data_IF_320181899063
#
_entry.id   IF_320181899063
#
_cell.length_a   1.000
_cell.length_b   1.000
_cell.length_c   1.000
_cell.angle_alpha   90.00
_cell.angle_beta   90.00
_cell.angle_gamma   90.00
#
_symmetry.space_group_name_H-M   'P 1'
#
loop_
_entity.id
_entity.type
_entity.pdbx_description
1 polymer ?
#
# COMPACT_ATOMS: atom_id res chain seq x y z
N UNK A 1 11.89 -2.43 -7.88
CA UNK A 1 12.28 -3.72 -6.87
C UNK A 1 12.40 -4.61 -7.39
N UNK A 2 11.10 -5.18 -7.72
CA UNK A 2 10.40 -6.73 -8.10
C UNK A 2 9.73 -6.72 -9.29
N UNK A 3 10.08 -7.67 -9.75
CA UNK A 3 9.10 -8.23 -11.51
C UNK A 3 7.62 -8.77 -11.70
N UNK A 4 7.46 -9.08 -10.07
CA UNK A 4 5.88 -9.27 -9.70
C UNK A 4 4.91 -8.78 -10.50
N UNK A 5 4.09 -9.11 -10.97
CA UNK A 5 2.37 -8.71 -11.62
C UNK A 5 1.84 -8.37 -10.51
N UNK A 6 0.79 -7.51 -10.88
CA UNK A 6 -0.51 -7.51 -9.93
C UNK A 6 -1.30 -8.61 -9.52
N UNK A 7 -1.14 -9.27 -10.41
CA UNK A 7 -2.16 -10.73 -9.89
C UNK A 7 -1.79 -11.49 -9.08
N UNK A 8 -0.14 -11.88 -9.45
CA UNK A 8 0.51 -12.42 -8.71
C UNK A 8 1.08 -11.59 -7.06
N UNK A 9 1.12 -10.53 -6.87
CA UNK A 9 1.35 -9.97 -5.96
C UNK A 9 0.11 -9.97 -5.01
N UNK A 10 -1.13 -10.29 -5.78
CA UNK A 10 -2.10 -10.11 -4.40
C UNK A 10 -2.30 -12.04 -4.42
N UNK A 11 -1.78 -12.82 -4.85
CA UNK A 11 -1.69 -13.80 -4.48
C UNK A 11 -0.89 -13.98 -3.43
N UNK A 12 0.47 -13.85 -3.39
CA UNK A 12 1.76 -13.61 -2.72
C UNK A 12 1.62 -12.49 -2.13
N UNK A 13 1.60 -12.10 -1.04
CA UNK A 13 1.84 -10.59 -1.06
C UNK A 13 3.19 -10.04 -0.14
N UNK A 14 3.86 -10.88 0.67
CA UNK A 14 4.90 -10.50 1.75
C UNK A 14 6.29 -11.35 1.19
N UNK A 15 6.39 -12.26 0.15
CA UNK A 15 7.30 -13.14 -0.03
C UNK A 15 7.95 -12.84 -1.87
N UNK A 16 8.53 -11.06 -1.93
CA UNK A 16 9.03 -10.91 -3.15
C UNK A 16 10.64 -10.01 -2.57
N UNK A 17 11.56 -10.55 -2.98
CA UNK A 17 12.60 -9.35 -3.19
C UNK A 17 13.16 -8.81 -4.03
N UNK A 18 14.24 -7.79 -3.92
CA UNK A 18 14.32 -6.77 -4.95
C UNK A 18 15.14 -7.41 -5.47
N UNK A 19 14.95 -6.96 -6.92
CA UNK A 19 15.67 -7.73 -7.91
C UNK A 19 16.47 -6.35 -9.23
N UNK A 20 15.30 -5.40 -9.42
CA UNK A 20 15.52 -4.34 -10.43
C UNK A 20 16.82 -3.36 -10.04
N UNK A 21 17.28 -2.94 -11.16
CA UNK A 21 18.85 -2.04 -10.93
C UNK A 21 18.46 -1.02 -11.96
N UNK A 22 19.39 -0.03 -11.50
CA UNK A 22 19.55 1.16 -12.88
C UNK A 22 20.30 0.12 -14.12
N UNK A 23 21.84 -0.67 -14.35
CA UNK A 23 22.28 -1.09 -15.18
C UNK A 23 21.11 -2.73 -15.77
N UNK A 24 20.50 -3.49 -14.67
CA UNK A 24 19.58 -4.10 -15.37
C UNK A 24 18.44 -3.57 -16.48
N UNK A 25 18.06 -2.65 -15.75
CA UNK A 25 17.23 -1.80 -17.13
C UNK A 25 17.32 -1.41 -18.40
N UNK A 26 18.78 -0.96 -17.85
CA UNK A 26 19.75 -0.62 -19.15
C UNK A 26 19.48 -1.63 -20.37
N UNK A 27 20.03 -2.74 -19.77
CA UNK A 27 20.37 -4.08 -20.45
C UNK A 27 19.15 -4.80 -21.00
N UNK A 28 17.86 -5.01 -20.23
CA UNK A 28 16.07 -5.07 -20.46
C UNK A 28 16.17 -4.36 -21.62
N UNK A 29 16.25 -2.71 -21.52
CA UNK A 29 15.71 -1.60 -23.15
C UNK A 29 16.59 -2.29 -24.35
N UNK A 30 17.97 -2.75 -23.90
CA UNK A 30 18.40 -3.07 -25.33
C UNK A 30 18.05 -4.16 -25.96
N UNK A 31 17.54 -5.36 -25.15
CA UNK A 31 16.53 -6.13 -25.52
C UNK A 31 15.29 -5.93 -26.43
N UNK A 32 14.67 -4.78 -25.62
CA UNK A 32 13.33 -4.47 -25.88
C UNK A 32 13.27 -3.82 -27.48
N UNK A 33 14.90 -2.62 -27.79
CA UNK A 33 14.74 -2.53 -29.15
C UNK A 33 15.29 -3.24 -29.64
N UNK A 34 16.24 -4.07 -29.34
CA UNK A 34 16.80 -5.09 -30.57
C UNK A 34 15.98 -6.38 -30.72
N UNK A 35 14.82 -6.50 -29.82
CA UNK A 35 13.89 -7.37 -30.27
C UNK A 35 15.01 -8.77 -30.52
N UNK A 36 15.85 -9.69 -29.76
CA UNK A 36 16.85 -10.66 -30.89
C UNK A 36 16.16 -11.78 -31.24
N UNK A 37 14.94 -12.20 -30.23
CA UNK A 37 13.83 -13.44 -30.33
C UNK A 37 12.74 -12.90 -31.39
N UNK A 38 12.75 -11.60 -31.86
CA UNK A 38 11.45 -11.73 -33.03
C UNK A 38 10.13 -12.18 -32.59
N UNK A 39 10.06 -11.57 -31.08
CA UNK A 39 9.21 -11.64 -29.87
C UNK A 39 7.84 -10.91 -30.46
N UNK A 40 6.44 -11.53 -30.27
CA UNK A 40 5.47 -10.46 -30.60
C UNK A 40 5.65 -9.40 -29.16
N UNK A 41 4.83 -7.89 -29.64
CA UNK A 41 4.60 -7.36 -28.76
C UNK A 41 4.22 -7.75 -27.52
N UNK A 42 3.50 -8.46 -27.39
CA UNK A 42 3.07 -8.86 -25.76
C UNK A 42 3.83 -9.82 -24.77
N UNK A 43 4.76 -10.64 -25.43
CA UNK A 43 5.62 -11.79 -25.27
C UNK A 43 6.82 -10.85 -25.23
N UNK A 44 7.35 -9.59 -25.66
CA UNK A 44 8.57 -8.93 -25.56
C UNK A 44 8.19 -8.55 -24.69
N UNK A 45 7.05 -7.69 -24.37
CA UNK A 45 6.89 -7.04 -23.00
C UNK A 45 6.53 -7.79 -21.39
N UNK A 46 6.37 -9.10 -21.84
CA UNK A 46 6.72 -9.83 -20.66
C UNK A 46 8.03 -9.86 -20.19
N UNK A 47 9.14 -10.75 -21.30
CA UNK A 47 10.30 -10.81 -21.06
C UNK A 47 11.02 -9.45 -20.22
N UNK A 48 10.97 -8.21 -21.24
CA UNK A 48 12.05 -7.41 -20.17
C UNK A 48 10.95 -6.57 -19.44
N UNK A 49 9.92 -7.15 -19.00
CA UNK A 49 9.00 -6.89 -17.79
C UNK A 49 8.63 -5.35 -17.36
N UNK A 50 8.23 -4.76 -18.99
CA UNK A 50 7.71 -3.53 -19.06
C UNK A 50 8.93 -2.79 -19.23
N UNK A 51 10.23 -2.83 -19.70
CA UNK A 51 10.83 -1.77 -19.51
C UNK A 51 11.00 -1.43 -21.13
N UNK A 52 10.20 -0.27 -21.63
CA UNK A 52 10.12 -0.05 -22.80
C UNK A 52 10.50 1.17 -23.46
N UNK A 53 11.59 2.01 -22.58
CA UNK A 53 12.27 3.14 -22.11
C UNK A 53 13.71 3.18 -21.81
N UNK A 54 14.68 4.02 -22.19
CA UNK A 54 15.79 3.82 -21.69
C UNK A 54 15.93 4.44 -20.78
N UNK A 55 16.40 3.84 -19.36
CA UNK A 55 16.52 5.03 -18.26
C UNK A 55 17.67 5.97 -18.64
N UNK A 56 17.33 6.69 -17.59
CA UNK A 56 18.63 8.29 -18.06
C UNK A 56 18.97 8.51 -17.11
N UNK A 57 18.64 8.35 -15.50
CA UNK A 57 18.83 8.79 -14.14
C UNK A 57 19.13 7.42 -13.57
N UNK A 58 19.85 7.27 -12.96
CA UNK A 58 20.16 6.16 -11.68
C UNK A 58 19.25 6.86 -10.35
N UNK A 59 18.36 5.74 -9.79
CA UNK A 59 17.88 5.78 -9.00
C UNK A 59 18.13 4.75 -8.27
N UNK A 60 18.41 4.48 -6.89
CA UNK A 60 18.33 3.76 -5.99
C UNK A 60 17.26 3.18 -5.62
N UNK A 61 16.98 1.95 -5.43
CA UNK A 61 15.84 0.95 -5.48
C UNK A 61 14.99 0.92 -3.95
N UNK A 62 14.34 2.27 -3.47
CA UNK A 62 13.67 2.08 -2.31
C UNK A 62 12.42 2.43 -2.30
N UNK A 63 11.73 2.98 -1.18
CA UNK A 63 10.53 3.19 -1.13
C UNK A 63 10.26 4.95 -0.97
N UNK A 64 9.23 5.68 -1.20
CA UNK A 64 9.06 7.41 -0.93
C UNK A 64 8.57 7.12 0.30
N UNK A 65 8.69 7.60 1.28
CA UNK A 65 8.00 7.75 2.66
C UNK A 65 6.39 8.14 2.58
N UNK A 66 6.83 9.44 2.17
CA UNK A 66 5.53 10.29 2.05
C UNK A 66 4.37 9.97 1.22
N UNK A 67 4.74 9.51 -0.41
CA UNK A 67 3.95 8.99 -1.16
C UNK A 67 3.38 7.93 -0.87
N UNK A 68 4.09 6.81 -0.17
CA UNK A 68 3.69 5.85 0.85
C UNK A 68 2.62 5.83 1.51
N UNK A 69 2.77 6.80 2.67
CA UNK A 69 1.88 7.52 3.72
C UNK A 69 0.25 7.73 2.90
N UNK A 70 0.62 8.42 2.07
CA UNK A 70 -0.57 9.66 0.62
C UNK A 70 -1.08 7.91 0.36
N UNK A 71 -0.73 7.10 -0.49
CA UNK A 71 -1.21 5.98 -1.16
C UNK A 71 -1.80 5.30 -0.27
N UNK A 72 -1.30 4.56 0.95
CA UNK A 72 -1.70 3.58 1.97
C UNK A 72 -3.00 4.52 2.75
N UNK A 73 -2.68 5.58 3.00
CA UNK A 73 -4.09 6.61 3.49
C UNK A 73 -5.42 6.02 2.28
N UNK A 74 -5.34 6.86 1.51
CA UNK A 74 -6.35 6.71 0.44
C UNK A 74 -6.75 5.24 0.18
N UNK A 75 -5.90 4.29 0.22
CA UNK A 75 -6.31 3.06 0.20
C UNK A 75 -7.49 2.73 1.24
N UNK A 76 -6.72 2.93 3.16
CA UNK A 76 -7.81 2.74 4.01
C UNK A 76 -9.47 4.26 3.61
N UNK A 77 -8.60 4.84 3.45
CA UNK A 77 -10.31 6.09 2.96
C UNK A 77 -11.11 5.49 2.42
N UNK A 78 -10.69 4.57 1.15
CA UNK A 78 -11.79 3.63 0.11
C UNK A 78 -12.37 2.12 1.00
N UNK A 79 -11.72 1.61 1.75
CA UNK A 79 -11.56 0.45 2.78
C UNK A 79 -12.84 1.15 3.41
N UNK A 80 -12.62 2.08 4.25
CA UNK A 80 -13.55 2.42 4.78
C UNK A 80 -15.14 3.00 4.45
N UNK A 81 -14.95 3.73 3.63
CA UNK A 81 -16.53 3.55 2.37
C UNK A 81 -17.33 2.09 2.08
N UNK A 82 -15.81 1.11 1.85
CA UNK A 82 -16.54 -0.67 1.30
C UNK A 82 -17.00 -0.84 2.53
N UNK A 83 -16.68 -0.86 3.75
CA UNK A 83 -16.96 -1.12 5.31
C UNK A 83 -18.19 -0.96 5.42
N UNK A 84 -18.28 0.73 5.50
CA UNK A 84 -19.59 1.37 5.36
C UNK A 84 -20.84 1.10 4.48
N UNK A 85 -20.52 0.24 3.61
CA UNK A 85 -21.11 0.19 2.68
C UNK A 85 -21.20 -1.40 2.71
N UNK A 86 -20.90 -2.05 3.27
CA UNK A 86 -21.08 -3.69 3.48
C UNK A 86 -20.94 -4.34 2.45
N UNK A 87 -19.82 -3.84 1.12
CA UNK A 87 -19.35 -4.43 -0.02
C UNK A 87 -19.07 -5.87 -0.15
N UNK A 88 -18.61 -6.48 0.94
CA UNK A 88 -18.55 -8.27 0.93
C UNK A 88 -20.30 -8.53 1.02
N UNK A 89 -21.32 -8.28 0.77
CA UNK A 89 -22.51 -8.40 0.66
C UNK A 89 -23.19 -7.64 -0.76
N UNK A 90 -22.86 -6.28 -0.73
CA UNK A 90 -23.73 -5.89 -1.96
C UNK A 90 -22.33 -5.32 -2.68
N UNK A 91 -21.58 -6.12 -3.86
CA UNK A 91 -20.45 -5.96 -4.46
C UNK A 91 -20.70 -5.20 -5.10
N UNK A 92 -21.75 -4.38 -5.93
CA UNK A 92 -22.17 -3.28 -7.65
C UNK A 92 -23.05 -2.13 -6.66
N UNK A 93 -22.65 -1.01 -6.03
CA UNK A 93 -23.44 -0.89 -5.76
C UNK A 93 -23.13 0.83 -6.85
N UNK A 94 -24.52 1.54 -7.11
CA UNK A 94 -24.47 2.62 -8.12
C UNK A 94 -23.56 3.61 -7.69
N UNK A 95 -23.11 4.72 -8.62
CA UNK A 95 -22.66 5.71 -8.53
C UNK A 95 -23.12 6.67 -7.08
N UNK A 96 -24.36 6.36 -6.98
CA UNK A 96 -24.85 7.64 -5.99
C UNK A 96 -24.56 7.03 -4.99
N UNK A 97 -24.59 5.31 -4.60
CA UNK A 97 -24.94 4.99 -3.17
C UNK A 97 -23.06 5.56 -2.82
N UNK A 98 -22.09 5.20 -3.75
CA UNK A 98 -20.91 5.81 -3.65
C UNK A 98 -20.40 6.65 -3.06
N UNK A 99 -21.22 7.66 -3.68
CA UNK A 99 -21.24 9.42 -3.22
C UNK A 99 -21.98 9.59 -1.73
N UNK A 100 -23.18 9.00 -1.27
CA UNK A 100 -24.23 8.79 0.22
C UNK A 100 -22.80 8.05 0.96
N UNK A 101 -21.97 7.46 0.61
CA UNK A 101 -21.15 6.19 1.71
C UNK A 101 -19.50 7.47 2.04
N UNK A 102 -19.67 7.90 0.55
CA UNK A 102 -18.53 9.10 0.96
C UNK A 102 -18.77 10.16 1.51
N UNK A 103 -20.19 11.08 1.15
CA UNK A 103 -20.21 12.04 2.20
C UNK A 103 -20.48 11.72 3.44
N UNK A 104 -21.24 10.63 3.57
CA UNK A 104 -21.51 9.88 5.44
C UNK A 104 -19.87 9.98 6.09
N UNK A 105 -19.15 9.67 5.59
CA UNK A 105 -17.52 9.26 6.25
C UNK A 105 -17.19 10.43 5.90
N UNK A 106 -17.35 11.73 5.37
CA UNK A 106 -16.96 12.66 5.33
C UNK A 106 -17.22 13.45 6.34
N UNK A 107 -18.80 13.84 6.49
CA UNK A 107 -19.34 14.23 7.40
C UNK A 107 -18.83 13.68 9.15
N UNK A 108 -19.08 12.38 9.30
CA UNK A 108 -18.49 11.90 10.55
C UNK A 108 -17.23 12.53 10.88
N UNK A 109 -15.93 11.79 10.07
CA UNK A 109 -14.89 12.19 10.10
C UNK A 109 -14.50 13.95 10.66
N UNK A 110 -15.02 14.86 9.94
CA UNK A 110 -15.65 15.97 10.27
C UNK A 110 -15.82 16.62 11.76
N UNK A 111 -17.05 15.53 12.19
CA UNK A 111 -17.36 15.32 13.40
C UNK A 111 -16.77 15.06 14.72
N UNK A 112 -16.08 14.14 14.49
CA UNK A 112 -15.10 12.87 15.00
C UNK A 112 -13.83 13.33 15.53
N UNK A 113 -13.37 13.86 13.87
CA UNK A 113 -12.42 14.07 13.94
C UNK A 113 -11.51 15.54 13.26
N UNK A 114 -12.17 15.74 13.32
CA UNK A 114 -12.13 17.56 13.11
C UNK A 114 -11.67 17.69 11.58
N UNK A 115 -11.71 16.73 11.07
CA UNK A 115 -11.19 16.49 9.64
C UNK A 115 -11.86 17.38 8.50
N UNK A 116 -11.32 17.72 7.69
CA UNK A 116 -12.44 18.69 6.62
C UNK A 116 -12.29 17.75 5.21
N UNK A 117 -13.19 17.61 4.59
CA UNK A 117 -12.94 16.68 3.09
C UNK A 117 -11.98 17.36 2.60
N UNK A 118 -11.04 16.40 1.74
CA UNK A 118 -10.03 17.44 1.23
C UNK A 118 -10.67 16.46 -0.39
N UNK A 119 -10.21 16.94 -1.43
CA UNK A 119 -10.00 16.58 -2.99
C UNK A 119 -9.36 16.02 -3.41
N UNK A 120 -8.08 15.83 -2.76
CA UNK A 120 -6.93 14.99 -2.97
C UNK A 120 -5.74 14.37 -1.62
N UNK A 121 -6.17 13.43 -1.14
CA UNK A 121 -5.31 13.33 0.19
C UNK A 121 -3.82 13.93 -0.06
N UNK A 122 -3.60 14.09 0.67
CA UNK A 122 -2.16 15.11 1.75
C UNK A 122 -1.46 14.18 2.28
N UNK A 123 -0.05 14.71 2.97
CA UNK A 123 0.07 13.64 3.88
C UNK A 123 -0.55 14.21 5.31
N UNK A 124 -0.72 15.93 5.45
CA UNK A 124 -1.42 16.08 6.69
C UNK A 124 -3.16 15.43 7.01
N UNK A 125 -3.52 15.36 5.97
CA UNK A 125 -4.68 14.31 6.37
C UNK A 125 -4.29 12.89 6.35
N UNK A 126 -3.51 12.13 5.48
CA UNK A 126 -3.25 11.24 5.97
C UNK A 126 -2.56 10.68 7.07
N UNK A 127 -2.08 11.17 7.65
CA UNK A 127 -1.34 11.08 9.25
C UNK A 127 -2.31 11.06 10.14
N UNK A 128 -3.77 11.77 10.10
CA UNK A 128 -4.43 11.91 11.10
C UNK A 128 -5.18 11.14 10.83
N UNK A 129 -5.75 10.56 9.63
CA UNK A 129 -6.53 9.78 8.99
C UNK A 129 -6.17 8.10 9.66
N UNK A 130 -4.88 7.79 9.45
CA UNK A 130 -4.23 7.03 9.74
C UNK A 130 -3.48 6.14 11.26
N UNK A 131 -4.92 6.31 12.19
CA UNK A 131 -4.85 6.50 13.28
C UNK A 131 -6.25 5.68 14.36
N UNK A 132 -5.78 4.90 15.49
CA UNK A 132 -6.60 4.20 15.67
C UNK A 132 -8.12 4.89 15.96
N UNK A 133 -7.89 6.09 16.72
CA UNK A 133 -9.07 6.99 17.13
C UNK A 133 -9.80 7.36 15.96
N UNK A 134 -9.18 6.98 14.58
CA UNK A 134 -9.78 7.24 13.54
C UNK A 134 -10.81 6.42 13.51
N UNK A 135 -10.26 4.94 13.08
CA UNK A 135 -10.99 3.65 13.26
C UNK A 135 -12.09 3.43 14.14
N UNK A 136 -11.89 3.95 15.81
CA UNK A 136 -12.67 3.86 16.60
C UNK A 136 -14.09 4.53 15.94
N UNK A 137 -14.01 5.76 15.34
CA UNK A 137 -15.31 7.02 14.83
C UNK A 137 -15.93 6.10 13.57
N UNK A 138 -15.04 5.48 12.88
CA UNK A 138 -15.09 4.71 11.53
C UNK A 138 -16.44 3.60 11.97
N UNK A 139 -15.96 2.35 12.89
CA UNK A 139 -16.83 1.48 13.64
C UNK A 139 -18.16 2.36 13.82
N UNK A 140 -18.07 3.62 14.18
CA UNK A 140 -19.33 3.73 14.51
C UNK A 140 -20.53 4.08 13.50
N UNK A 141 -19.97 3.96 12.29
CA UNK A 141 -20.63 3.60 11.56
C UNK A 141 -21.06 2.35 10.64
N UNK A 142 -20.01 1.53 11.10
CA UNK A 142 -20.45 -0.07 10.59
C UNK A 142 -21.07 -0.72 11.03
N UNK A 143 -22.14 -1.43 10.58
CA UNK A 143 -23.05 -2.42 11.10
C UNK A 143 -22.42 -3.53 12.27
N UNK A 144 -21.87 -3.92 11.37
CA UNK A 144 -21.71 -5.62 12.51
C UNK A 144 -20.42 -5.43 12.97
N UNK A 145 -20.02 -6.15 14.08
CA UNK A 145 -19.45 -5.78 15.37
C UNK A 145 -17.57 -6.60 14.82
N UNK A 146 -18.30 -7.50 14.41
CA UNK A 146 -17.09 -8.91 13.89
C UNK A 146 -16.44 -7.61 12.61
N UNK A 147 -17.01 -7.27 11.71
CA UNK A 147 -16.23 -6.30 10.99
C UNK A 147 -15.59 -4.81 11.33
N UNK A 148 -15.87 -4.70 12.58
CA UNK A 148 -15.52 -3.62 13.27
C UNK A 148 -14.18 -4.36 13.87
N UNK A 149 -14.43 -5.36 14.67
CA UNK A 149 -12.99 -5.94 15.08
C UNK A 149 -12.06 -6.19 14.28
N UNK A 150 -12.31 -6.71 13.00
CA UNK A 150 -11.30 -6.97 12.13
C UNK A 150 -10.99 -5.83 11.40
N UNK A 151 -11.55 -4.60 11.47
CA UNK A 151 -10.89 -3.46 10.57
C UNK A 151 -10.15 -2.48 12.01
N UNK A 152 -10.27 -3.12 13.61
CA UNK A 152 -9.35 -2.24 14.14
C UNK A 152 -8.18 -2.81 14.09
N UNK A 153 -8.57 -4.20 14.06
CA UNK A 153 -6.91 -5.64 14.01
C UNK A 153 -5.94 -5.22 12.48
N UNK A 154 -6.67 -4.51 11.37
CA UNK A 154 -6.05 -4.02 10.24
C UNK A 154 -5.53 -2.94 10.62
N UNK A 155 -6.06 -1.85 11.18
CA UNK A 155 -5.80 -0.51 11.55
C UNK A 155 -4.42 -0.95 12.95
N UNK A 156 -4.88 -1.41 13.29
CA UNK A 156 -3.09 -1.87 15.12
C UNK A 156 -2.18 -2.23 13.88
N UNK A 157 -2.18 -3.28 13.23
CA UNK A 157 -1.19 -3.99 12.41
C UNK A 157 -0.46 -2.76 11.52
N UNK A 158 -0.77 -1.94 10.96
CA UNK A 158 -0.93 -0.71 10.10
C UNK A 158 0.13 0.27 11.07
N UNK A 159 -0.40 0.53 12.02
CA UNK A 159 0.46 1.62 13.35
C UNK A 159 1.25 0.46 13.86
N UNK A 160 1.62 -0.67 13.73
CA UNK A 160 2.74 -1.16 14.84
C UNK A 160 3.95 -1.19 13.22
N UNK A 161 3.82 -0.96 12.37
CA UNK A 161 4.63 -1.49 10.91
C UNK A 161 4.97 0.24 10.32
N UNK A 162 3.81 1.58 10.83
CA UNK A 162 4.59 2.53 9.94
C UNK A 162 5.39 3.19 10.33
N UNK A 163 6.23 3.16 11.45
CA UNK A 163 7.51 3.79 12.34
C UNK A 163 8.53 3.39 11.40
N UNK A 164 8.10 1.95 10.91
CA UNK A 164 9.94 1.38 10.50
C UNK A 164 9.78 1.77 9.47
N UNK A 165 9.09 2.01 8.75
CA UNK A 165 9.34 2.90 7.43
C UNK A 165 9.57 4.91 7.61
N UNK A 166 9.10 4.79 8.48
CA UNK A 166 9.11 6.58 8.70
C UNK A 166 10.05 7.08 9.84
N UNK A 167 10.46 6.88 10.79
CA UNK A 167 11.46 7.11 11.57
C UNK A 167 13.01 7.25 10.73
N UNK A 168 13.85 8.51 11.03
CA UNK A 168 15.20 8.60 10.72
C UNK A 168 15.98 7.11 10.81
N UNK A 169 15.87 6.68 12.36
CA UNK A 169 16.83 6.07 12.67
C UNK A 169 15.87 4.33 13.49
N UNK A 170 15.06 3.38 12.12
CA UNK A 170 14.52 2.58 12.93
C UNK A 170 15.03 1.30 13.62
N UNK A 171 16.15 1.16 13.87
CA UNK A 171 16.89 0.20 14.63
C UNK A 171 17.16 0.99 16.00
N UNK A 172 17.02 2.09 16.29
CA UNK A 172 17.55 2.99 17.44
C UNK A 172 16.08 3.35 17.94
N UNK A 173 15.52 4.10 17.10
CA UNK A 173 13.61 4.52 17.58
C UNK A 173 13.04 3.48 17.34
N UNK A 174 12.78 2.38 17.06
CA UNK A 174 11.72 1.62 16.96
C UNK A 174 11.99 0.06 16.62
N UNK A 175 13.18 -0.69 17.41
CA UNK A 175 13.89 -1.75 17.46
C UNK A 175 12.73 -2.78 17.42
N UNK A 176 12.19 -3.45 18.23
CA UNK A 176 10.86 -4.05 18.12
C UNK A 176 10.19 -3.99 17.39
N UNK A 177 9.63 -2.97 16.83
CA UNK A 177 8.74 -2.84 15.56
C UNK A 177 9.37 -3.46 14.51
N UNK A 178 10.69 -3.12 14.30
CA UNK A 178 11.70 -3.73 13.19
C UNK A 178 11.75 -5.00 12.95
N UNK A 179 11.77 -5.41 14.44
CA UNK A 179 12.28 -7.02 14.57
C UNK A 179 10.65 -7.80 14.57
N UNK A 180 9.30 -7.43 15.03
CA UNK A 180 8.26 -7.79 14.30
C UNK A 180 7.63 -7.38 12.92
N UNK A 181 8.22 -6.66 12.61
CA UNK A 181 7.99 -6.56 10.93
C UNK A 181 7.09 -7.53 10.10
N UNK A 182 7.85 -8.86 9.29
CA UNK A 182 7.79 -9.41 9.33
C UNK A 182 6.94 -10.32 9.47
N UNK A 183 6.62 -10.71 10.94
CA UNK A 183 5.14 -11.24 11.65
C UNK A 183 3.90 -10.32 11.60
N UNK A 184 4.40 -9.21 11.44
CA UNK A 184 3.03 -8.19 11.06
C UNK A 184 3.10 -8.02 10.33
N UNK A 185 3.35 -7.89 9.12
CA UNK A 185 3.24 -7.82 7.91
C UNK A 185 2.68 -9.15 6.79
N UNK A 186 2.85 -10.17 7.75
CA UNK A 186 2.02 -11.51 7.41
C UNK A 186 0.88 -11.68 7.40
N UNK A 187 0.76 -11.08 8.99
CA UNK A 187 -0.91 -11.10 9.78
C UNK A 187 -1.62 -10.22 8.85
N UNK A 188 -1.17 -8.87 8.70
CA UNK A 188 -1.87 -8.09 7.80
C UNK A 188 -2.51 -8.71 6.70
N UNK A 189 -0.94 -9.05 6.06
CA UNK A 189 -1.57 -10.19 4.55
C UNK A 189 -2.92 -10.82 4.60
N UNK A 190 -3.20 -11.69 5.52
CA UNK A 190 -3.34 -12.90 5.77
C UNK A 190 -4.89 -11.93 6.24
N UNK A 191 -5.22 -11.28 6.67
CA UNK A 191 -6.64 -10.06 7.03
C UNK A 191 -7.09 -9.80 5.46
N UNK A 192 -5.91 -9.21 4.38
CA UNK A 192 -6.40 -8.55 3.51
C UNK A 192 -6.80 -9.82 2.38
N UNK A 193 -6.45 -11.18 2.49
CA UNK A 193 -6.78 -12.43 2.10
C UNK A 193 -7.62 -12.56 2.23
N UNK A 194 -8.35 -12.95 3.62
CA UNK A 194 -9.57 -13.64 4.30
C UNK A 194 -10.78 -12.79 4.09
N UNK A 195 -10.31 -11.78 4.90
CA UNK A 195 -11.87 -10.20 5.51
C UNK A 195 -12.04 -9.46 4.21
N UNK A 196 -10.78 -9.68 3.35
CA UNK A 196 -10.90 -8.28 2.62
C UNK A 196 -11.18 -8.81 1.03
N UNK A 197 -10.90 -10.27 1.32
CA UNK A 197 -10.88 -10.81 0.14
C UNK A 197 -11.69 -10.22 -1.24
N UNK A 198 -13.03 -10.00 -1.02
CA UNK A 198 -13.90 -9.12 -1.66
C UNK A 198 -13.51 -7.78 -2.46
N UNK A 199 -12.37 -7.36 -1.77
CA UNK A 199 -11.20 -5.86 -2.28
C UNK A 199 -9.87 -6.38 -3.18
N UNK A 200 -9.48 -7.81 -2.62
CA UNK A 200 -8.13 -7.98 -2.45
C UNK A 200 -8.08 -8.89 -3.75
N UNK A 201 -9.25 -9.50 -3.96
CA UNK A 201 -8.95 -10.74 -5.09
C UNK A 201 -8.52 -10.37 -6.37
N UNK A 202 -7.27 -10.44 -6.83
CA UNK A 202 -6.42 -10.46 -8.22
C UNK A 202 -6.18 -8.83 -8.24
N UNK A 203 -6.16 -8.68 -7.13
CA UNK A 203 -5.59 -6.70 -7.54
C UNK A 203 -4.62 -6.50 -5.57
N UNK A 204 -3.86 -5.24 -5.94
CA UNK A 204 -3.40 -4.73 -4.76
C UNK A 204 -2.66 -3.38 -5.16
N UNK A 205 -2.49 -2.52 -4.75
CA UNK A 205 -2.14 -1.26 -4.58
C UNK A 205 -0.52 -1.11 -4.42
N UNK A 206 0.25 -0.60 -5.66
CA UNK A 206 1.61 -0.04 -5.92
C UNK A 206 2.33 0.00 -3.76
N UNK A 207 2.25 0.72 -3.53
CA UNK A 207 2.31 1.15 -2.26
C UNK A 207 2.12 0.20 -1.07
N UNK A 208 1.14 -0.34 -1.02
CA UNK A 208 0.56 -1.61 -0.17
C UNK A 208 1.38 -2.92 -0.40
N UNK A 209 1.44 -3.63 -1.54
CA UNK A 209 2.73 -4.36 -1.93
C UNK A 209 4.25 -3.83 -1.62
N UNK A 210 4.57 -2.67 -2.00
CA UNK A 210 5.74 -2.29 -1.20
C UNK A 210 6.09 -1.81 0.02
N UNK A 211 4.90 -1.74 0.62
CA UNK A 211 4.92 -1.64 2.27
C UNK A 211 5.14 -3.19 3.54
N UNK A 212 4.34 -4.26 2.49
CA UNK A 212 4.24 -5.63 3.26
C UNK A 212 5.32 -6.48 2.32
N UNK A 213 5.87 -6.60 1.19
CA UNK A 213 7.12 -7.14 1.28
C UNK A 213 8.49 -6.49 0.73
N UNK A 214 8.67 -5.48 0.96
CA UNK A 214 10.20 -4.89 0.41
C UNK A 214 10.76 -3.99 1.65
N UNK A 215 9.65 -3.57 2.89
CA UNK A 215 10.21 -2.43 3.90
C UNK A 215 11.59 -3.42 4.56
N UNK A 216 11.88 -4.82 4.94
CA UNK A 216 12.86 -4.91 6.07
C UNK A 216 13.81 -4.96 4.79
N UNK A 217 13.86 -5.82 4.01
CA UNK A 217 15.29 -5.76 2.70
C UNK A 217 15.75 -4.61 2.72
N UNK A 218 15.01 -3.43 2.37
CA UNK A 218 15.46 -2.04 2.24
C UNK A 218 15.75 -1.26 3.82
N UNK A 219 15.20 -1.92 4.62
CA UNK A 219 15.74 -1.02 6.46
C UNK A 219 16.99 -2.10 6.44
N UNK A 220 17.20 -3.01 6.15
CA UNK A 220 18.45 -3.81 6.41
C UNK A 220 19.92 -3.23 5.17
N UNK A 221 19.13 -2.94 4.21
CA UNK A 221 20.26 -2.60 3.41
C UNK A 221 20.81 -1.12 3.66
N UNK A 222 19.74 -0.64 3.82
CA UNK A 222 19.76 0.76 3.74
C UNK A 222 20.00 1.94 5.14
N UNK A 223 19.99 1.53 6.21
CA UNK A 223 19.77 1.17 7.66
C UNK A 223 18.26 2.57 7.73
N UNK A 224 17.48 3.13 7.24
CA UNK A 224 16.64 4.12 6.92
C UNK A 224 15.71 4.09 5.89
N UNK A 225 14.35 3.96 5.68
CA UNK A 225 13.56 4.75 4.88
C UNK A 225 13.36 6.00 4.82
N UNK A 226 12.50 6.60 5.92
CA UNK A 226 12.45 7.59 6.03
C UNK A 226 13.26 9.25 6.27
N UNK A 227 14.68 8.88 6.00
CA UNK A 227 15.45 9.62 5.93
C UNK A 227 15.81 10.38 4.56
N UNK A 228 15.10 9.62 3.48
CA UNK A 228 15.56 9.26 2.31
C UNK A 228 14.10 10.22 1.64
N UNK A 229 13.17 10.51 2.81
CA UNK A 229 11.90 10.68 1.86
C UNK A 229 11.99 11.48 1.35
N UNK A 230 10.78 12.16 0.45
CA UNK A 230 10.90 12.92 -0.57
C UNK A 230 10.22 14.68 0.53
N UNK A 231 10.00 14.61 1.64
CA UNK A 231 9.30 15.34 2.39
C UNK A 231 10.38 16.97 3.15
N UNK A 232 11.70 16.91 2.54
CA UNK A 232 12.41 18.07 2.80
C UNK A 232 12.51 19.04 1.00
#
# INVERSE_FOLDING_TARGET
>A
LCDCTRSEASQNLIFHSITRSHEENLERYEIWRTNPYHETAEQLRDRVKGVSAKAFIETLPSIDALHCDIGNATEFYKLFQDEIGEMHKHPNPSKEEKKRRQALLDKHLRKKMNLKPVMRMNGNFARKLMTNETVEAVCELIPSEERREILRELMHLYTLMKPVWRSTFPLRECPELLCQYSFNSQRFAELLHTEFKYRYDGKITNYLHKTLAHVPEIIERDGSIGAWASEG
#
